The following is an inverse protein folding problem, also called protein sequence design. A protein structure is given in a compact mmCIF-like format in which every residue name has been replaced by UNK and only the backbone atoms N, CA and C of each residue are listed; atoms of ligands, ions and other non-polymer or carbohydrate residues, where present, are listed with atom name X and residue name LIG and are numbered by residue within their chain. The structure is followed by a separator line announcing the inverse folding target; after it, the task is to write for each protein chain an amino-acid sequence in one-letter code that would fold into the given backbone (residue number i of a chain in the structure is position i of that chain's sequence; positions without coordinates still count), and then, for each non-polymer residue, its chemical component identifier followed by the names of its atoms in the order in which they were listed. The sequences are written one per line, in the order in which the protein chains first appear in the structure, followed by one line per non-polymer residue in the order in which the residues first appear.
data_IF_611235904737
#
_entry.id   IF_611235904737
#
_cell.length_a   1.000
_cell.length_b   1.000
_cell.length_c   1.000
_cell.angle_alpha   90.00
_cell.angle_beta   90.00
_cell.angle_gamma   90.00
#
_symmetry.space_group_name_H-M   'P 1'
#
loop_
_entity.id
_entity.type
_entity.pdbx_description
1 polymer ?
#
# COMPACT_ATOMS: atom_id res chain seq x y z
N UNK A 1 8.58 -5.16 5.77
CA UNK A 1 8.12 -3.63 5.89
C UNK A 1 9.15 -2.96 6.97
N UNK A 2 9.42 -1.42 6.76
CA UNK A 2 10.96 -0.63 7.36
C UNK A 2 10.44 -1.05 9.20
N UNK A 3 8.89 -0.50 9.54
CA UNK A 3 8.97 -0.81 11.45
C UNK A 3 8.76 -2.27 11.88
N UNK A 4 9.91 -3.19 10.89
CA UNK A 4 10.19 -4.42 11.44
C UNK A 4 11.83 -4.92 12.61
N UNK A 5 11.74 -5.58 12.61
CA UNK A 5 12.42 -6.06 13.59
C UNK A 5 13.91 -5.63 13.01
N UNK A 6 14.96 -5.38 13.50
CA UNK A 6 16.50 -4.84 12.49
C UNK A 6 17.07 -5.66 12.18
N UNK A 7 16.74 -6.89 12.90
CA UNK A 7 17.21 -8.41 12.47
C UNK A 7 16.46 -9.07 11.32
N UNK A 8 16.00 -8.60 10.85
CA UNK A 8 14.93 -8.79 9.86
C UNK A 8 15.71 -8.99 8.42
N UNK A 9 15.79 -10.06 7.62
CA UNK A 9 16.64 -9.59 5.74
C UNK A 9 15.87 -9.02 5.53
N UNK A 10 16.60 -7.74 4.11
CA UNK A 10 16.29 -7.39 3.50
C UNK A 10 16.08 -5.42 3.53
N UNK A 11 15.28 -4.90 3.22
CA UNK A 11 15.18 -3.21 3.29
C UNK A 11 13.44 -2.80 3.41
N UNK A 12 13.37 -2.07 4.04
CA UNK A 12 12.29 -1.47 4.12
C UNK A 12 11.65 -0.17 3.34
N UNK A 13 13.32 0.34 2.47
CA UNK A 13 12.63 1.32 1.69
C UNK A 13 14.06 1.48 0.19
N UNK A 14 13.84 1.29 -0.45
CA UNK A 14 14.84 1.72 -1.90
C UNK A 14 14.81 3.18 -2.92
N UNK A 15 16.10 3.22 -2.71
CA UNK A 15 15.82 4.32 -4.01
C UNK A 15 16.09 4.04 -5.57
N UNK A 16 15.27 3.70 -6.62
CA UNK A 16 15.30 3.95 -7.44
C UNK A 16 15.39 4.85 -8.79
N UNK A 17 15.95 5.00 -9.83
CA UNK A 17 15.84 6.32 -10.81
C UNK A 17 14.64 5.56 -12.31
N UNK A 18 13.96 6.67 -11.70
CA UNK A 18 12.81 6.52 -13.46
C UNK A 18 12.84 8.32 -13.77
N UNK A 19 13.05 8.24 -15.28
CA UNK A 19 12.29 9.12 -15.99
C UNK A 19 13.41 10.20 -15.72
N UNK A 20 14.52 9.59 -14.66
CA UNK A 20 15.70 11.06 -14.72
C UNK A 20 15.14 11.33 -13.29
N UNK A 21 14.70 10.76 -12.52
CA UNK A 21 14.02 11.39 -10.89
C UNK A 21 14.65 10.18 -10.34
N UNK A 22 15.17 10.64 -9.12
CA UNK A 22 15.50 9.34 -8.30
C UNK A 22 13.93 9.25 -7.09
N UNK A 23 13.10 8.23 -7.41
CA UNK A 23 12.30 8.11 -6.26
C UNK A 23 12.60 6.53 -5.31
N UNK A 24 12.00 7.10 -4.07
CA UNK A 24 11.80 6.74 -2.88
C UNK A 24 10.74 5.91 -2.98
N UNK A 25 11.25 4.64 -2.80
CA UNK A 25 9.81 3.50 -2.32
C UNK A 25 9.83 3.61 -0.81
N UNK A 26 9.10 3.35 -0.11
CA UNK A 26 9.22 3.15 1.17
C UNK A 26 7.89 2.00 1.92
N UNK A 27 7.99 0.65 2.19
CA UNK A 27 7.02 0.24 2.50
C UNK A 27 6.94 -0.16 4.54
N UNK A 28 5.43 -0.02 4.70
CA UNK A 28 5.35 0.04 6.23
C UNK A 28 4.18 -1.23 6.42
N UNK A 29 3.98 -1.37 7.83
CA UNK A 29 2.84 -1.97 8.19
C UNK A 29 2.57 -1.51 9.23
N UNK A 30 0.94 -1.80 9.43
CA UNK A 30 0.10 -0.93 10.61
C UNK A 30 0.57 -1.79 11.48
N UNK A 31 -0.37 -1.55 12.84
CA UNK A 31 0.18 -1.80 14.29
C UNK A 31 -1.46 -2.59 14.28
N UNK A 32 -1.85 -2.05 14.12
CA UNK A 32 -3.88 -2.13 14.27
C UNK A 32 -4.01 -4.07 13.63
N UNK A 33 -4.68 -5.13 14.18
CA UNK A 33 -4.63 -5.72 13.93
C UNK A 33 -3.52 -6.75 13.30
N UNK A 34 -2.43 -5.81 13.53
CA UNK A 34 -1.02 -6.99 12.75
C UNK A 34 0.27 -6.87 13.48
N UNK A 35 1.38 -7.67 13.54
CA UNK A 35 2.36 -7.25 14.54
C UNK A 35 3.41 -6.51 14.02
N UNK A 36 3.98 -5.90 14.96
CA UNK A 36 5.31 -4.74 14.03
C UNK A 36 6.23 -4.63 15.39
N UNK A 37 7.15 -4.16 14.76
CA UNK A 37 8.39 -3.88 16.22
C UNK A 37 7.96 -2.53 16.46
N UNK A 38 7.94 -1.72 15.95
CA UNK A 38 7.73 -0.33 16.00
C UNK A 38 6.45 0.84 15.46
N UNK A 39 5.82 1.76 16.00
CA UNK A 39 4.83 2.26 15.42
C UNK A 39 5.36 2.81 14.35
N UNK A 40 4.48 2.67 13.35
CA UNK A 40 4.57 3.35 11.86
C UNK A 40 4.87 4.63 11.80
N UNK A 41 4.46 5.46 12.48
CA UNK A 41 4.16 6.88 12.61
C UNK A 41 5.90 6.99 12.62
N UNK A 42 6.32 6.90 13.80
CA UNK A 42 7.77 7.70 13.82
C UNK A 42 9.13 6.99 12.90
N UNK A 43 8.48 5.56 12.68
CA UNK A 43 9.34 4.69 11.61
C UNK A 43 9.05 5.34 10.37
N UNK A 44 7.91 5.92 9.47
CA UNK A 44 7.72 6.77 8.27
C UNK A 44 8.79 8.04 8.51
N UNK A 45 8.25 8.83 9.67
CA UNK A 45 9.08 10.44 9.71
C UNK A 45 10.43 9.74 9.46
N UNK A 46 11.13 8.79 10.23
CA UNK A 46 12.73 8.49 9.90
C UNK A 46 13.01 8.23 8.71
N UNK A 47 12.62 7.61 8.12
CA UNK A 47 12.58 6.89 6.80
C UNK A 47 12.66 7.13 5.71
N UNK A 48 11.60 8.24 5.76
CA UNK A 48 11.05 9.41 4.67
C UNK A 48 12.62 10.36 4.67
N UNK A 49 12.71 10.83 6.09
CA UNK A 49 13.94 11.57 6.11
C UNK A 49 15.54 11.08 5.89
N UNK A 50 15.37 9.47 5.60
CA UNK A 50 17.03 9.02 5.37
C UNK A 50 16.82 9.22 3.54
N UNK A 51 15.45 8.84 3.51
CA UNK A 51 15.12 8.96 1.55
C UNK A 51 15.44 10.16 1.21
N UNK A 52 14.83 11.37 1.78
CA UNK A 52 15.35 12.96 1.22
C UNK A 52 17.18 12.92 1.68
N UNK A 53 17.79 12.62 2.57
CA UNK A 53 18.65 12.69 2.78
C UNK A 53 20.06 12.01 1.97
N UNK A 54 19.17 11.15 1.32
CA UNK A 54 19.82 10.26 0.43
C UNK A 54 19.57 10.38 -1.16
N UNK A 55 18.79 11.55 -1.34
CA UNK A 55 18.74 12.36 -2.39
C UNK A 55 17.81 11.92 -3.63
N UNK A 56 16.53 11.35 -2.42
CA UNK A 56 15.37 10.80 -3.36
C UNK A 56 14.39 12.35 -3.93
N UNK A 57 14.09 12.44 -4.66
CA UNK A 57 13.45 13.59 -5.57
C UNK A 57 11.98 13.36 -5.18
N UNK A 58 11.29 12.28 -5.37
CA UNK A 58 9.91 12.38 -4.80
C UNK A 58 9.67 10.64 -4.29
N UNK A 59 9.15 10.07 -3.01
CA UNK A 59 8.86 9.15 -1.83
C UNK A 59 7.39 8.98 -2.20
N UNK A 60 7.13 7.74 -2.42
CA UNK A 60 5.71 6.80 -2.16
C UNK A 60 5.46 6.08 -1.44
N UNK A 61 4.55 6.07 -0.69
CA UNK A 61 4.79 5.22 0.78
C UNK A 61 3.40 4.02 0.50
N UNK A 62 3.80 2.68 -0.02
CA UNK A 62 3.16 1.69 0.74
C UNK A 62 2.77 1.21 1.77
N UNK A 63 1.50 1.39 2.47
CA UNK A 63 1.19 1.10 3.54
C UNK A 63 0.02 0.18 4.12
N UNK A 64 0.79 -0.79 4.41
CA UNK A 64 0.28 -2.28 4.19
C UNK A 64 -0.41 -2.32 6.00
N UNK A 65 -1.94 -2.03 6.11
CA UNK A 65 -2.49 -2.15 6.90
C UNK A 65 -4.07 -2.56 7.35
N UNK A 66 -4.42 -3.05 8.03
CA UNK A 66 -6.02 -3.56 8.21
C UNK A 66 -7.15 -2.50 8.57
N UNK A 67 -6.58 -1.44 9.52
CA UNK A 67 -7.53 -0.74 9.92
C UNK A 67 -7.40 1.08 9.23
N UNK A 68 -8.79 1.14 8.26
CA UNK A 68 -8.83 2.00 7.71
C UNK A 68 -8.48 3.66 8.53
N UNK A 69 -8.84 3.87 9.65
CA UNK A 69 -8.18 4.69 10.30
C UNK A 69 -6.86 5.08 10.88
N UNK A 70 -5.96 3.97 10.72
CA UNK A 70 -4.54 4.23 10.95
C UNK A 70 -4.17 4.28 9.54
N UNK A 71 -4.46 3.93 8.56
CA UNK A 71 -4.35 4.51 7.05
C UNK A 71 -4.99 5.98 6.54
N UNK A 72 -5.87 6.33 6.68
CA UNK A 72 -6.27 7.79 6.55
C UNK A 72 -5.15 8.38 7.56
N UNK A 73 -5.09 8.28 8.67
CA UNK A 73 -4.12 9.10 9.43
C UNK A 73 -2.52 9.07 8.98
N UNK A 74 -1.93 7.92 8.68
CA UNK A 74 -0.83 8.22 7.82
C UNK A 74 -0.90 8.93 6.36
N UNK A 75 -2.05 8.89 5.88
CA UNK A 75 -1.73 9.83 4.81
C UNK A 75 -1.89 11.53 5.20
N UNK A 76 -2.76 11.72 6.13
CA UNK A 76 -2.31 12.91 7.25
C UNK A 76 -1.34 12.99 7.32
N UNK A 77 -0.89 12.47 8.10
CA UNK A 77 0.32 12.67 8.72
C UNK A 77 1.71 13.30 7.92
N UNK A 78 1.78 12.53 6.83
CA UNK A 78 2.90 12.78 5.46
C UNK A 78 2.36 13.74 4.98
N UNK A 79 0.84 14.25 4.68
CA UNK A 79 0.89 15.32 3.66
C UNK A 79 1.91 16.70 3.69
N UNK A 80 2.08 16.82 2.38
CA UNK A 80 3.34 17.40 2.08
C UNK A 80 4.88 17.14 2.08
N UNK A 81 4.73 15.98 2.62
CA UNK A 81 6.25 15.25 2.99
C UNK A 81 5.79 14.42 1.57
N UNK A 82 5.18 13.52 1.26
CA UNK A 82 5.73 12.65 -0.03
C UNK A 82 4.93 12.43 -1.00
N UNK A 83 5.12 12.38 -2.27
CA UNK A 83 4.23 12.47 -3.11
C UNK A 83 2.75 11.36 -3.15
N UNK A 84 2.85 9.95 -2.64
CA UNK A 84 1.92 9.48 -2.49
C UNK A 84 1.94 8.51 -1.11
N UNK A 85 0.56 8.34 -0.39
CA UNK A 85 0.99 7.20 0.73
C UNK A 85 -0.49 5.93 -0.11
N UNK A 86 -0.18 5.09 -0.07
CA UNK A 86 -0.78 4.38 -0.74
C UNK A 86 -1.30 3.09 -0.22
N UNK A 87 -2.63 3.43 0.07
CA UNK A 87 -3.24 1.81 1.55
C UNK A 87 -2.53 0.69 0.75
N UNK A 88 -2.54 -0.88 1.39
CA UNK A 88 -2.38 -2.13 0.82
C UNK A 88 -2.86 -3.44 1.67
N UNK A 89 -3.09 -4.47 2.47
CA UNK A 89 -3.71 -5.40 2.61
C UNK A 89 -5.10 -5.86 3.05
N UNK A 90 -5.89 -5.12 2.69
CA UNK A 90 -7.57 -5.67 2.96
C UNK A 90 -7.96 -6.15 1.49
N UNK A 91 -7.37 -6.32 0.26
CA UNK A 91 -7.73 -6.88 -1.28
C UNK A 91 -8.77 -6.17 -1.63
N UNK A 92 -9.79 -5.14 -0.99
CA UNK A 92 -11.11 -4.28 -1.99
C UNK A 92 -10.26 -2.63 -1.76
N UNK A 93 -10.45 -2.48 -3.30
CA UNK A 93 -10.35 -0.98 -3.70
C UNK A 93 -11.11 -0.34 -3.25
N UNK A 94 -11.01 0.99 -2.55
CA UNK A 94 -11.90 1.85 -1.49
C UNK A 94 -11.89 3.02 -2.93
N UNK A 95 -13.03 3.29 -2.99
CA UNK A 95 -13.50 4.88 -3.58
C UNK A 95 -13.38 6.20 -3.16
N UNK A 96 -11.95 6.14 -2.27
CA UNK A 96 -11.58 7.08 -2.04
C UNK A 96 -10.19 8.18 -1.93
N UNK A 97 -10.06 7.28 -3.48
CA UNK A 97 -9.05 8.34 -3.68
C UNK A 97 -8.63 9.87 -4.01
N UNK A 98 -7.82 10.39 -3.92
CA UNK A 98 -7.41 11.94 -3.80
C UNK A 98 -6.27 12.30 -3.50
N UNK A 99 -6.10 13.82 -4.28
CA UNK A 99 -4.64 14.83 -3.44
C UNK A 99 -5.72 15.51 -2.36
N UNK A 100 -4.31 15.33 -1.32
CA UNK A 100 -4.73 15.91 0.16
C UNK A 100 -4.23 17.36 -0.58
N UNK A 101 -4.85 17.92 0.53
CA UNK A 101 -4.42 19.74 0.26
C UNK A 101 -2.93 19.94 0.31
N UNK A 102 -2.18 19.70 0.97
CA UNK A 102 -0.39 19.97 0.62
C UNK A 102 0.32 19.28 -0.47
N UNK A 103 -0.11 18.38 -1.23
CA UNK A 103 -0.01 17.66 -2.53
C UNK A 103 0.24 15.97 -2.72
N UNK A 104 -0.03 15.03 -1.28
CA UNK A 104 -0.30 13.96 -1.38
C UNK A 104 -0.91 13.20 -1.89
N UNK A 105 -1.35 12.45 -2.89
CA UNK A 105 -1.85 11.52 -3.19
C UNK A 105 -2.27 10.21 -2.17
N UNK A 106 -3.39 9.89 -2.23
CA UNK A 106 -3.92 8.86 -1.05
C UNK A 106 -5.01 8.03 -1.48
N UNK A 107 -5.03 6.82 -1.68
CA UNK A 107 -5.81 5.83 -1.12
C UNK A 107 -6.31 4.93 -0.16
N UNK A 108 -7.42 4.73 0.53
CA UNK A 108 -7.48 3.53 1.78
C UNK A 108 -6.81 2.32 1.29
N UNK A 109 -7.33 1.60 0.32
CA UNK A 109 -6.93 0.71 -0.31
C UNK A 109 -6.64 0.40 -1.79
N UNK A 110 -5.79 0.28 -2.34
CA UNK A 110 -5.45 0.42 -4.37
C UNK A 110 -6.30 -0.84 -4.06
N UNK A 111 -6.59 -2.30 -3.39
CA UNK A 111 -7.19 -3.27 -3.43
C UNK A 111 -6.00 -4.96 -4.21
N UNK A 112 -6.66 -5.36 -4.65
CA UNK A 112 -5.88 -6.77 -4.84
C UNK A 112 -5.91 -7.22 -6.15
N UNK A 113 -4.68 -7.61 -7.29
CA UNK A 113 -4.45 -8.23 -8.18
C UNK A 113 -4.52 -9.69 -8.43
N UNK A 114 -5.63 -9.85 -8.79
CA UNK A 114 -6.41 -11.31 -8.51
C UNK A 114 -7.41 -11.90 -8.98
N UNK A 115 -8.16 -13.05 -8.69
CA UNK A 115 -9.19 -13.44 -9.04
C UNK A 115 -10.54 -12.39 -8.14
N UNK A 116 -11.26 -12.07 -8.44
CA UNK A 116 -12.75 -12.03 -8.26
C UNK A 116 -13.90 -12.52 -7.98
N UNK A 117 -13.57 -14.11 -8.57
CA UNK A 117 -14.54 -15.30 -8.09
C UNK A 117 -13.96 -16.15 -6.64
N UNK A 118 -13.62 -14.97 -5.53
CA UNK A 118 -12.66 -15.17 -4.75
C UNK A 118 -13.17 -14.81 -3.46
N UNK A 119 -13.03 -15.33 -1.97
CA UNK A 119 -12.62 -15.42 -1.02
C UNK A 119 -11.43 -14.17 -0.46
N UNK A 120 -11.12 -12.80 -1.42
CA UNK A 120 -9.50 -12.35 -1.53
C UNK A 120 -8.61 -13.30 -1.69
N UNK A 121 -9.18 -13.44 -2.68
CA UNK A 121 -7.84 -14.40 -3.62
C UNK A 121 -7.90 -15.98 -3.00
N UNK A 122 -8.64 -16.20 -2.14
CA UNK A 122 -8.91 -17.90 -1.95
C UNK A 122 -10.19 -18.63 -2.46
N UNK A 123 -10.51 -19.58 -3.16
CA UNK A 123 -11.01 -20.48 -3.33
C UNK A 123 -12.27 -20.11 -2.49
N UNK A 124 -13.55 -20.21 -2.78
CA UNK A 124 -14.72 -19.47 -1.92
C UNK A 124 -15.04 -20.54 -1.19
N UNK A 125 -15.41 -22.14 -1.48
CA UNK A 125 -15.46 -23.05 -0.43
C UNK A 125 -14.25 -23.21 0.42
N UNK A 126 -13.26 -22.64 0.21
CA UNK A 126 -12.18 -23.32 1.31
C UNK A 126 -12.24 -22.15 2.24
N UNK A 127 -12.52 -20.70 2.04
CA UNK A 127 -12.96 -19.18 2.77
C UNK A 127 -13.79 -19.68 3.61
N UNK A 128 -14.92 -20.34 2.63
CA UNK A 128 -16.50 -19.91 3.80
C UNK A 128 -16.60 -21.52 4.58
N UNK A 129 -15.75 -22.57 4.46
CA UNK A 129 -15.90 -23.66 5.07
C UNK A 129 -15.46 -23.69 6.24
N UNK A 130 -13.83 -22.31 6.64
CA UNK A 130 -13.15 -22.26 7.74
C UNK A 130 -14.42 -21.58 8.64
N UNK A 131 -14.86 -20.26 7.65
CA UNK A 131 -15.58 -19.00 8.85
C UNK A 131 -16.86 -20.29 9.29
N UNK A 132 -17.55 -21.25 8.40
CA UNK A 132 -18.73 -22.17 9.17
C UNK A 132 -18.35 -23.12 10.31
N UNK A 133 -16.93 -23.96 10.03
CA UNK A 133 -16.67 -24.61 10.94
C UNK A 133 -16.10 -24.48 11.81
N UNK A 134 -15.17 -22.97 11.64
CA UNK A 134 -14.25 -22.59 12.35
C UNK A 134 -13.35 -23.85 12.61
N UNK A 135 -12.97 -24.83 12.20
CA UNK A 135 -11.87 -25.40 11.54
C UNK A 135 -10.77 -25.49 10.58
N UNK A 136 -9.47 -25.72 11.18
CA UNK A 136 -8.66 -25.91 10.44
C UNK A 136 -9.03 -25.85 8.70
N UNK A 137 -8.51 -25.29 7.74
CA UNK A 137 -8.88 -25.18 5.85
C UNK A 137 -7.86 -24.87 5.34
N UNK A 138 -7.00 -25.90 4.96
CA UNK A 138 -5.82 -25.57 3.79
C UNK A 138 -6.62 -25.12 2.84
N UNK A 139 -6.09 -23.19 2.46
CA UNK A 139 -6.38 -22.46 1.43
C UNK A 139 -5.32 -23.05 -0.04
N UNK A 140 -6.87 -22.91 -1.15
CA UNK A 140 -6.42 -22.79 -2.51
C UNK A 140 -6.56 -21.37 -3.02
N UNK A 141 -5.65 -20.83 -4.09
CA UNK A 141 -5.49 -19.68 -4.98
C UNK A 141 -6.69 -19.60 -5.77
N UNK A 142 -7.47 -19.32 -5.65
CA UNK A 142 -8.23 -18.55 -6.93
C UNK A 142 -7.79 -18.29 -8.07
N UNK A 143 -8.06 -18.38 -9.85
CA UNK A 143 -7.29 -18.61 -10.56
C UNK A 143 -8.37 -17.74 -11.76
N UNK A 144 -9.39 -17.88 -11.66
CA UNK A 144 -10.42 -17.22 -12.49
C UNK A 144 -10.76 -16.16 -12.10
N UNK A 145 -11.43 -15.29 -13.35
CA UNK A 145 -11.66 -13.49 -13.74
C UNK A 145 -10.77 -12.56 -12.80
N UNK A 146 -9.39 -13.04 -13.07
CA UNK A 146 -8.20 -12.10 -12.99
C UNK A 146 -8.67 -10.69 -13.31
N UNK A 147 -8.55 -10.05 -12.37
CA UNK A 147 -8.56 -8.43 -11.99
C UNK A 147 -7.28 -7.49 -11.75
N UNK A 148 -7.14 -6.50 -12.64
CA UNK A 148 -5.69 -5.66 -12.11
C UNK A 148 -6.17 -4.68 -11.46
N UNK A 149 -5.97 -4.36 -10.00
CA UNK A 149 -6.38 -3.31 -9.28
C UNK A 149 -4.93 -2.59 -8.54
N UNK A 150 -5.22 -0.87 -9.64
CA UNK A 150 -3.75 -0.38 -9.73
C UNK A 150 -4.25 1.30 -9.33
N UNK A 151 -3.41 1.78 -9.59
CA UNK A 151 -3.55 3.56 -9.20
C UNK A 151 -2.66 4.14 -10.29
N UNK A 152 -2.98 5.59 -10.98
CA UNK A 152 -2.25 5.66 -11.98
C UNK A 152 -1.80 7.48 -10.67
N UNK A 153 -0.86 7.98 -10.74
CA UNK A 153 -0.36 8.71 -10.06
C UNK A 153 0.00 9.98 -11.06
N UNK A 154 0.02 11.46 -11.06
CA UNK A 154 0.26 12.21 -11.93
C UNK A 154 1.53 13.03 -10.90
N UNK A 155 2.71 12.97 -11.14
CA UNK A 155 3.71 13.77 -10.40
C UNK A 155 4.34 14.87 -10.78
N UNK A 156 4.18 16.46 -10.23
CA UNK A 156 4.70 17.58 -10.86
C UNK A 156 6.04 17.62 -10.25
N UNK A 157 6.45 19.01 -11.30
CA UNK A 157 8.30 19.13 -10.91
C UNK A 157 8.70 19.05 -9.56
N UNK A 158 7.43 19.61 -8.94
CA UNK A 158 7.68 20.26 -7.27
C UNK A 158 7.88 18.69 -6.44
N UNK A 159 7.37 17.41 -6.89
CA UNK A 159 7.41 15.96 -6.20
C UNK A 159 6.42 15.77 -5.62
N UNK A 160 5.11 16.81 -5.95
CA UNK A 160 3.96 16.46 -5.48
C UNK A 160 2.80 16.27 -6.43
N UNK A 161 1.84 14.97 -6.04
CA UNK A 161 0.87 14.32 -7.06
C UNK A 161 -0.18 15.70 -7.17
N UNK A 162 0.16 15.43 -8.90
CA UNK A 162 -1.63 16.75 -9.04
C UNK A 162 -2.54 15.99 -9.63
N UNK A 163 -3.07 14.48 -9.59
CA UNK A 163 -4.03 13.69 -9.66
C UNK A 163 -3.82 12.12 -9.09
N UNK A 164 -4.84 11.06 -9.32
CA UNK A 164 -4.76 9.89 -8.83
C UNK A 164 -6.10 9.30 -9.42
N UNK A 165 -5.47 8.26 -10.45
CA UNK A 165 -7.09 7.44 -10.88
C UNK A 165 -6.39 5.95 -10.29
N UNK A 166 -8.21 5.47 -10.44
CA UNK A 166 -7.74 3.89 -10.36
C UNK A 166 -7.74 3.16 -11.26
N UNK A 167 -7.32 2.10 -11.49
CA UNK A 167 -7.42 1.22 -12.56
C UNK A 167 -8.11 0.10 -11.93
N UNK A 168 -9.37 -0.73 -12.44
CA UNK A 168 -10.01 -1.83 -12.10
C UNK A 168 -10.45 -2.51 -13.19
N UNK A 169 -9.85 -3.37 -13.40
CA UNK A 169 -9.81 -4.23 -14.97
C UNK A 169 -9.04 -5.60 -14.84
N UNK A 170 -10.10 -6.01 -15.83
CA UNK A 170 -9.57 -7.10 -16.19
C UNK A 170 -8.46 -7.59 -17.18
N UNK A 171 -7.66 -8.52 -16.38
CA UNK A 171 -6.33 -8.90 -16.48
C UNK A 171 -6.38 -9.76 -18.22
N UNK A 172 -7.51 -10.23 -18.34
CA UNK A 172 -7.78 -11.02 -19.85
C UNK A 172 -8.09 -9.95 -20.65
N UNK A 173 -7.90 -8.93 -21.02
CA UNK A 173 -8.17 -7.89 -22.30
C UNK A 173 -7.49 -7.42 -23.02
#
# INVERSE_FOLDING_TARGET
PANYPKGNPGRGSVIVEAAGKKVGVLNLSGELQLTVARSPFPAAEAEVGELERRGADVVIVDFHAEVTSEKVAMGWHLDGRVAAVLGTHTHVPTADARVLPAGTAFICDVGMTGSRTSILGVEVEDALGRFQTQMPTRFRTAEEDVWINAVVIDIGADGRATSIEQVLEPAAG
#
